data_IF_673564472521
#
_entry.id   IF_673564472521
#
_cell.length_a   1.000
_cell.length_b   1.000
_cell.length_c   1.000
_cell.angle_alpha   90.00
_cell.angle_beta   90.00
_cell.angle_gamma   90.00
#
_symmetry.space_group_name_H-M   'P 1'
#
loop_
_entity.id
_entity.type
_entity.pdbx_description
1 polymer ?
#
# COMPACT_ATOMS: atom_id res chain seq x y z
N UNK A 1 19.10 -9.54 6.54
CA UNK A 1 19.55 -8.04 5.73
C UNK A 1 19.29 -8.35 4.30
N UNK A 2 18.39 -8.44 3.85
CA UNK A 2 17.76 -9.37 2.83
C UNK A 2 17.80 -8.00 1.69
N UNK A 3 18.73 -7.77 0.67
CA UNK A 3 19.19 -7.03 -0.45
C UNK A 3 18.68 -6.96 -1.60
N UNK A 4 18.31 -8.22 -2.39
CA UNK A 4 17.68 -8.50 -3.89
C UNK A 4 16.71 -9.77 -3.67
N UNK A 5 15.80 -9.12 -4.21
CA UNK A 5 14.44 -10.46 -4.98
C UNK A 5 14.30 -11.20 -3.82
N UNK A 6 13.78 -10.61 -2.58
CA UNK A 6 12.34 -11.53 -1.63
C UNK A 6 11.67 -11.40 -2.30
N UNK A 7 11.32 -12.96 -3.46
CA UNK A 7 10.01 -13.48 -3.36
C UNK A 7 9.77 -14.02 -2.46
N UNK A 8 10.09 -14.35 -1.11
CA UNK A 8 9.41 -15.17 -0.23
C UNK A 8 8.03 -14.35 0.43
N UNK A 9 6.90 -14.92 0.05
CA UNK A 9 5.56 -14.08 0.39
C UNK A 9 5.72 -13.96 2.26
N UNK A 10 6.38 -15.17 2.97
CA UNK A 10 5.70 -14.70 4.18
C UNK A 10 6.67 -13.94 4.90
N UNK A 11 8.11 -13.79 4.83
CA UNK A 11 8.64 -13.11 5.11
C UNK A 11 8.27 -11.29 4.87
N UNK A 12 7.80 -11.45 3.53
CA UNK A 12 7.39 -10.09 3.10
C UNK A 12 5.78 -9.94 4.15
N UNK A 13 4.94 -10.31 4.43
CA UNK A 13 3.56 -10.44 5.18
C UNK A 13 4.58 -10.39 6.36
N UNK A 14 5.36 -10.43 6.91
CA UNK A 14 5.61 -10.61 8.38
C UNK A 14 5.62 -9.13 8.51
N UNK A 15 6.74 -8.67 7.59
CA UNK A 15 6.56 -7.37 7.92
C UNK A 15 6.03 -6.26 7.38
N UNK A 16 4.86 -6.73 6.76
CA UNK A 16 3.92 -5.73 6.45
C UNK A 16 2.86 -5.96 8.04
N UNK A 17 2.91 -7.23 8.88
CA UNK A 17 2.54 -7.37 10.20
C UNK A 17 2.87 -6.59 10.84
N UNK A 18 4.18 -6.81 11.30
CA UNK A 18 4.94 -5.74 12.23
C UNK A 18 4.87 -3.92 12.10
N UNK A 19 4.35 -3.88 10.93
CA UNK A 19 4.45 -2.64 10.48
C UNK A 19 2.74 -2.04 11.20
N UNK A 20 1.30 -2.60 10.32
CA UNK A 20 0.86 -2.78 11.39
C UNK A 20 0.75 -2.57 12.76
N UNK A 21 1.24 -3.83 13.81
CA UNK A 21 1.34 -3.65 15.15
C UNK A 21 2.03 -2.67 15.27
N UNK A 22 2.85 -2.00 14.76
CA UNK A 22 3.76 -0.43 15.26
C UNK A 22 3.09 0.80 15.52
N UNK A 23 2.27 0.36 13.60
CA UNK A 23 1.45 1.55 13.39
C UNK A 23 -0.28 2.05 14.58
N UNK A 24 -0.49 0.92 14.91
CA UNK A 24 -1.93 0.61 15.26
C UNK A 24 -3.33 0.64 14.29
N UNK A 25 -2.69 1.18 13.29
CA UNK A 25 -3.57 0.83 11.82
C UNK A 25 -3.31 0.39 10.85
N UNK A 26 -4.45 -0.02 10.03
CA UNK A 26 -3.92 -0.57 8.23
C UNK A 26 -5.02 0.09 7.60
N UNK A 27 -4.08 0.10 6.23
CA UNK A 27 -5.37 0.63 5.44
C UNK A 27 -6.31 -0.02 4.94
N UNK A 28 -7.29 0.41 4.37
CA UNK A 28 -8.60 -0.14 3.98
C UNK A 28 -8.15 -0.48 2.77
N UNK A 29 -7.44 -0.60 1.62
CA UNK A 29 -7.48 -0.86 0.56
C UNK A 29 -5.48 -0.85 0.22
N UNK A 30 -5.46 -1.90 -0.54
CA UNK A 30 -3.76 -2.08 -1.08
C UNK A 30 -3.98 -1.50 -2.40
N UNK A 31 -2.96 -0.89 -3.16
CA UNK A 31 -2.72 -0.95 -4.18
C UNK A 31 -1.81 -1.15 -4.70
N UNK A 32 -1.67 -1.63 -5.43
CA UNK A 32 0.02 -2.42 -6.04
C UNK A 32 -0.14 -2.98 -7.78
N UNK A 33 0.91 -3.04 -8.40
CA UNK A 33 1.23 -3.35 -9.87
C UNK A 33 0.82 -4.66 -10.00
N UNK A 34 0.16 -4.68 -11.39
CA UNK A 34 -0.32 -6.22 -11.71
C UNK A 34 0.87 -7.45 -11.43
N UNK A 35 1.29 -7.47 -10.64
CA UNK A 35 2.82 -8.77 -10.18
C UNK A 35 2.31 -9.50 -8.94
N UNK A 36 3.23 -11.22 -9.51
CA UNK A 36 2.80 -11.92 -8.52
C UNK A 36 3.38 -11.42 -7.24
N UNK A 37 4.42 -10.55 -7.04
CA UNK A 37 5.00 -10.89 -5.76
C UNK A 37 4.03 -10.55 -4.60
N UNK A 38 3.60 -8.75 -4.89
CA UNK A 38 2.31 -8.69 -3.86
C UNK A 38 0.69 -9.15 -3.79
N UNK A 39 0.96 -9.78 -4.61
CA UNK A 39 -0.51 -11.01 -4.48
C UNK A 39 -0.92 -11.82 -3.40
N UNK A 40 0.29 -12.21 -2.93
CA UNK A 40 -0.01 -12.87 -1.76
C UNK A 40 -0.33 -12.00 -0.43
N UNK A 41 0.59 -10.70 0.05
CA UNK A 41 0.15 -9.39 0.62
C UNK A 41 -0.91 -8.87 0.79
N UNK A 42 -1.27 -8.84 -0.84
CA UNK A 42 -3.22 -8.46 -0.93
C UNK A 42 -3.76 -8.92 -0.75
N UNK A 43 -3.79 -10.46 -1.12
CA UNK A 43 -5.07 -11.59 -0.52
C UNK A 43 -5.18 -11.91 1.36
N UNK A 44 -3.78 -11.79 1.89
CA UNK A 44 -3.73 -11.91 3.11
C UNK A 44 -4.22 -10.29 3.97
N UNK A 45 -3.93 -9.37 3.34
CA UNK A 45 -4.61 -7.68 3.74
C UNK A 45 -6.05 -8.21 3.49
N UNK A 46 -6.63 -8.44 2.38
CA UNK A 46 -8.08 -8.87 2.20
C UNK A 46 -8.91 -9.51 3.42
N UNK A 47 -8.17 -10.20 3.61
CA UNK A 47 -8.65 -11.55 4.71
C UNK A 47 -8.69 -10.74 6.36
N UNK A 48 -7.43 -10.01 6.53
CA UNK A 48 -7.53 -9.29 7.28
C UNK A 48 -8.73 -8.29 7.75
N UNK A 49 -9.07 -7.83 6.51
CA UNK A 49 -9.95 -6.61 6.66
C UNK A 49 -11.18 -7.19 6.65
N UNK A 50 -11.38 -7.85 6.12
CA UNK A 50 -13.17 -8.65 6.30
C UNK A 50 -12.69 -9.69 7.84
N UNK A 51 -11.80 -9.95 8.22
CA UNK A 51 -11.84 -10.14 9.81
C UNK A 51 -12.35 -9.35 10.82
N UNK A 52 -11.65 -8.07 10.62
CA UNK A 52 -12.26 -6.89 11.05
C UNK A 52 -13.13 -6.25 11.31
N UNK A 53 -13.55 -6.51 9.99
CA UNK A 53 -14.90 -5.66 9.39
C UNK A 53 -15.96 -6.71 8.49
N UNK A 54 -16.43 -7.09 9.24
CA UNK A 54 -17.81 -8.05 8.37
C UNK A 54 -18.68 -7.42 7.58
N UNK A 55 -18.51 -6.18 7.77
CA UNK A 55 -19.20 -5.72 5.93
C UNK A 55 -18.79 -5.73 5.29
N UNK A 56 -17.03 -5.88 5.11
CA UNK A 56 -16.57 -5.99 3.56
C UNK A 56 -16.24 -7.57 3.28
N UNK A 57 -16.78 -8.71 4.29
CA UNK A 57 -16.88 -9.85 4.20
C UNK A 57 -17.05 -9.74 2.22
N UNK A 58 -16.56 -11.03 1.54
CA UNK A 58 -17.00 -10.96 0.12
C UNK A 58 -16.46 -10.00 -0.90
N UNK A 59 -15.92 -9.31 -0.50
CA UNK A 59 -15.24 -8.17 -1.61
C UNK A 59 -13.97 -8.41 -1.34
N UNK A 60 -13.30 -7.75 -2.37
CA UNK A 60 -11.67 -7.31 -2.28
C UNK A 60 -10.95 -6.12 -1.97
N UNK A 61 -10.10 -5.95 -1.20
CA UNK A 61 -9.41 -4.62 -0.25
C UNK A 61 -8.21 -4.76 -1.30
N UNK A 62 -8.31 -5.12 -2.29
CA UNK A 62 -6.92 -4.49 -3.20
C UNK A 62 -7.58 -4.45 -4.49
N UNK A 63 -6.53 -3.20 -5.12
CA UNK A 63 -6.30 -2.73 -6.52
C UNK A 63 -5.39 -2.79 -7.38
N UNK A 64 -5.30 -3.56 -8.43
CA UNK A 64 -4.75 -3.34 -8.89
C UNK A 64 -4.44 -1.98 -10.13
N UNK A 65 -3.43 -1.42 -9.81
CA UNK A 65 -3.40 -0.30 -10.76
C UNK A 65 -2.41 -0.78 -12.63
N UNK A 66 -3.20 -0.64 -13.69
CA UNK A 66 -2.82 -0.47 -14.35
C UNK A 66 -2.08 0.78 -14.99
N UNK A 67 -1.47 0.70 -15.72
CA UNK A 67 -0.34 1.94 -16.36
C UNK A 67 -0.99 3.07 -16.27
N UNK A 68 0.32 4.20 -15.24
CA UNK A 68 0.68 5.23 -14.49
C UNK A 68 -0.60 5.68 -13.45
N UNK A 69 -1.38 4.95 -13.12
CA UNK A 69 -2.30 5.63 -11.91
C UNK A 69 -1.73 4.92 -10.68
N UNK A 70 -0.62 4.64 -10.39
CA UNK A 70 0.09 4.66 -9.05
C UNK A 70 -0.13 5.72 -8.64
N UNK A 71 -0.15 5.62 -6.98
CA UNK A 71 -0.11 6.84 -6.46
C UNK A 71 1.54 7.23 -6.75
N UNK A 72 1.83 8.92 -6.85
CA UNK A 72 3.11 8.84 -6.53
C UNK A 72 3.77 8.25 -5.48
N UNK A 73 5.33 7.35 -6.12
CA UNK A 73 6.18 7.21 -5.00
C UNK A 73 6.52 8.85 -3.88
N UNK A 74 6.17 8.51 -2.55
CA UNK A 74 6.94 9.26 -1.43
C UNK A 74 7.71 10.29 -2.12
N UNK A 75 9.13 9.70 -2.89
CA UNK A 75 10.13 10.84 -3.25
C UNK A 75 9.19 11.65 -4.75
N UNK A 76 8.38 11.73 -5.12
CA UNK A 76 7.50 12.39 -5.70
C UNK A 76 6.66 13.59 -5.25
N UNK A 77 6.31 12.78 -4.22
CA UNK A 77 4.61 14.17 -2.88
C UNK A 77 5.92 14.73 -2.42
N UNK A 78 7.33 14.02 -2.06
CA UNK A 78 8.35 15.30 -1.64
C UNK A 78 8.94 15.73 -1.99
N UNK A 79 9.03 15.58 -3.79
CA UNK A 79 9.73 17.16 -4.43
C UNK A 79 8.59 17.74 -4.91
N UNK A 80 6.92 17.74 -4.69
CA UNK A 80 5.81 18.69 -5.09
C UNK A 80 6.20 19.27 -3.85
N UNK A 81 6.18 18.72 -2.54
CA UNK A 81 6.05 19.45 -1.63
C UNK A 81 7.19 20.86 -1.44
N UNK A 82 9.05 20.47 -1.44
CA UNK A 82 9.33 21.21 -1.19
C UNK A 82 9.86 21.93 -2.54
N UNK A 83 9.46 21.77 -3.92
CA UNK A 83 9.35 22.82 -4.71
C UNK A 83 7.75 23.53 -5.50
N UNK A 84 6.89 23.33 -3.87
CA UNK A 84 5.53 24.25 -3.96
C UNK A 84 5.81 25.72 -3.83
N UNK A 85 6.02 26.15 -5.03
CA UNK A 85 6.33 28.05 -4.33
C UNK A 85 4.81 28.28 -3.67
N UNK A 86 5.51 29.53 -2.51
CA UNK A 86 4.10 30.40 -1.98
C UNK A 86 3.87 31.04 -2.52
N UNK A 87 2.75 31.25 -2.91
CA UNK A 87 1.66 31.98 -4.31
C UNK A 87 0.57 30.53 -5.39
N UNK A 88 1.02 29.15 -4.95
CA UNK A 88 0.40 28.25 -5.39
C UNK A 88 -1.18 28.00 -4.48
N UNK A 89 -1.06 28.31 -3.87
CA UNK A 89 -1.77 27.53 -2.75
C UNK A 89 -3.19 28.52 -2.28
N UNK A 90 -2.72 29.81 -2.86
CA UNK A 90 -3.92 30.69 -3.14
C UNK A 90 -4.89 30.76 -4.00
N UNK A 91 -4.54 29.97 -5.26
CA UNK A 91 -4.95 29.42 -6.54
C UNK A 91 -6.05 28.48 -6.06
N UNK A 92 -5.92 27.73 -4.89
CA UNK A 92 -6.87 25.99 -4.99
C UNK A 92 -7.74 26.27 -4.03
#
# INVERSE_FOLDING_TARGET
RVWWTNSNPQLIFRYYLDCIKKDGYTCLVTQSDPGPENFCLAKGHSFIQQSLNSGLEGTLQRRYMKEKNNMPPEIAWSNMRHNFSPGMEDIL
#
